data_IF_805804799950
#
_entry.id   IF_805804799950
#
_cell.length_a   1.000
_cell.length_b   1.000
_cell.length_c   1.000
_cell.angle_alpha   90.00
_cell.angle_beta   90.00
_cell.angle_gamma   90.00
#
_symmetry.space_group_name_H-M   'P 1'
#
loop_
_entity.id
_entity.type
_entity.pdbx_description
1 polymer ?
#
# COMPACT_ATOMS: atom_id res chain seq x y z
N UNK A 1 6.57 46.99 -22.92
CA UNK A 1 5.37 46.90 -22.21
C UNK A 1 5.90 45.03 -22.13
N UNK A 2 7.21 44.50 -21.35
CA UNK A 2 7.22 43.72 -20.68
C UNK A 2 6.66 42.25 -20.29
N UNK A 3 6.44 41.19 -20.76
CA UNK A 3 5.38 40.25 -20.62
C UNK A 3 5.94 39.73 -19.18
N UNK A 4 5.42 39.53 -18.36
CA UNK A 4 5.48 38.59 -16.89
C UNK A 4 6.15 37.57 -17.53
N UNK A 5 7.42 37.58 -16.63
CA UNK A 5 8.60 36.01 -16.26
C UNK A 5 7.57 34.29 -16.38
N UNK A 6 7.56 33.39 -16.84
CA UNK A 6 6.76 32.48 -16.88
C UNK A 6 7.07 31.64 -15.28
N UNK A 7 6.15 31.78 -14.61
CA UNK A 7 6.23 31.51 -12.46
C UNK A 7 5.92 30.08 -13.14
N UNK A 8 7.28 29.67 -13.10
CA UNK A 8 6.43 27.72 -13.01
C UNK A 8 6.69 27.19 -11.01
N UNK A 9 5.40 27.27 -10.81
CA UNK A 9 5.67 27.13 -9.18
C UNK A 9 6.08 25.38 -8.99
N UNK A 10 6.92 25.48 -7.97
CA UNK A 10 7.19 23.81 -7.54
C UNK A 10 8.31 23.61 -6.64
N UNK A 11 9.70 24.05 -7.50
CA UNK A 11 11.21 24.10 -6.83
C UNK A 11 11.71 25.30 -6.72
N UNK A 12 11.98 26.05 -7.84
CA UNK A 12 12.42 27.51 -7.65
C UNK A 12 12.02 28.01 -6.44
N UNK A 13 10.30 27.88 -6.19
CA UNK A 13 9.58 29.14 -4.99
C UNK A 13 10.35 28.53 -3.58
N UNK A 14 11.26 27.25 -3.75
CA UNK A 14 11.95 26.61 -2.19
C UNK A 14 12.54 27.16 -2.00
N UNK A 15 13.43 27.45 -2.59
CA UNK A 15 15.03 28.19 -2.66
C UNK A 15 14.54 29.35 -1.70
N UNK A 16 13.76 30.04 -2.26
CA UNK A 16 13.52 31.50 -1.56
C UNK A 16 12.83 31.31 -0.18
N UNK A 17 12.44 30.22 0.21
CA UNK A 17 12.16 29.85 1.40
C UNK A 17 13.27 29.28 2.60
N UNK A 18 14.85 29.43 2.04
CA UNK A 18 16.13 29.01 2.96
C UNK A 18 15.99 29.82 3.99
N UNK A 19 16.60 29.53 5.31
CA UNK A 19 15.94 29.85 6.46
C UNK A 19 15.21 30.41 7.23
N UNK A 20 13.99 30.20 6.35
CA UNK A 20 12.68 30.62 7.10
C UNK A 20 11.85 29.08 7.77
N UNK A 21 11.32 30.24 8.82
CA UNK A 21 10.54 28.84 9.46
C UNK A 21 9.23 28.61 8.60
N UNK A 22 8.91 27.13 7.69
CA UNK A 22 8.35 26.62 7.29
C UNK A 22 7.04 25.44 8.12
N UNK A 23 5.77 25.21 7.77
CA UNK A 23 5.21 24.27 8.22
C UNK A 23 5.01 23.59 6.81
N UNK A 24 5.24 22.26 7.20
CA UNK A 24 5.55 21.36 6.28
C UNK A 24 4.63 19.85 6.94
N UNK A 25 3.70 19.87 5.83
CA UNK A 25 2.65 18.91 5.62
C UNK A 25 2.77 17.86 5.33
N UNK A 26 3.00 16.60 5.83
CA UNK A 26 3.53 15.44 5.17
C UNK A 26 1.94 14.69 4.80
N UNK A 27 2.50 13.09 3.97
CA UNK A 27 1.36 12.59 3.37
C UNK A 27 0.28 11.76 4.33
N UNK A 28 0.97 11.54 5.73
CA UNK A 28 0.49 10.65 6.75
C UNK A 28 -0.06 11.52 7.54
N UNK A 29 -0.32 13.28 6.95
CA UNK A 29 -1.21 13.93 7.35
C UNK A 29 -0.75 14.88 8.59
N UNK A 30 0.69 14.22 9.31
CA UNK A 30 1.76 15.18 10.31
C UNK A 30 2.17 16.57 9.75
N UNK A 31 2.10 17.31 10.60
CA UNK A 31 2.55 19.04 10.57
C UNK A 31 3.72 19.45 11.07
N UNK A 32 4.89 19.44 10.24
CA UNK A 32 6.15 19.51 11.07
C UNK A 32 6.18 21.03 10.64
N UNK A 33 7.02 21.54 12.05
CA UNK A 33 7.29 23.22 11.98
C UNK A 33 9.06 23.26 12.43
N UNK A 34 9.93 24.17 11.21
CA UNK A 34 10.79 24.30 11.20
C UNK A 34 11.32 25.03 10.53
N UNK A 35 13.17 25.00 10.78
CA UNK A 35 13.36 26.10 9.80
C UNK A 35 14.12 25.40 8.49
N UNK A 36 13.92 25.17 7.24
CA UNK A 36 14.39 25.16 6.00
C UNK A 36 15.90 25.63 6.27
N UNK A 37 16.81 24.74 6.13
CA UNK A 37 18.24 24.96 6.21
C UNK A 37 18.78 24.44 4.45
N UNK A 38 18.15 23.40 3.90
CA UNK A 38 18.58 22.64 2.37
C UNK A 38 17.59 22.44 1.95
N UNK A 39 17.45 22.34 0.39
CA UNK A 39 16.61 21.63 -0.50
C UNK A 39 17.54 21.41 -1.79
N UNK A 40 17.00 20.00 -2.32
CA UNK A 40 17.79 19.50 -3.45
C UNK A 40 17.14 19.31 -4.69
N UNK A 41 17.43 19.02 -6.02
CA UNK A 41 16.70 18.68 -7.24
C UNK A 41 15.13 18.00 -6.94
N UNK A 42 15.60 16.99 -6.02
CA UNK A 42 14.54 16.15 -6.20
C UNK A 42 13.40 16.68 -4.62
N UNK A 43 13.05 18.04 -4.43
CA UNK A 43 12.54 18.68 -2.82
C UNK A 43 12.80 18.00 -1.96
N UNK A 44 13.83 17.06 -1.85
CA UNK A 44 13.94 16.62 -0.40
C UNK A 44 14.80 18.07 0.88
N UNK A 45 13.48 18.12 2.25
CA UNK A 45 14.17 19.03 2.94
C UNK A 45 14.96 18.79 4.02
N UNK A 46 15.70 19.68 4.28
CA UNK A 46 16.51 19.73 5.64
C UNK A 46 16.38 20.31 6.63
N UNK A 47 14.92 19.91 7.38
CA UNK A 47 14.64 21.48 8.14
C UNK A 47 15.29 20.67 9.75
N UNK A 48 15.49 22.36 10.73
CA UNK A 48 16.16 22.21 11.65
C UNK A 48 15.04 22.89 12.65
N UNK A 49 15.24 22.46 13.95
CA UNK A 49 14.87 23.23 15.38
C UNK A 49 13.13 22.22 15.19
N UNK A 50 12.90 21.58 14.43
CA UNK A 50 11.72 20.55 14.02
C UNK A 50 11.10 20.37 15.65
N UNK A 51 9.71 20.62 15.13
CA UNK A 51 8.24 20.49 16.02
C UNK A 51 7.49 19.16 15.32
N UNK A 52 6.83 18.78 16.03
CA UNK A 52 5.80 18.06 14.93
C UNK A 52 4.30 18.33 15.96
N UNK A 53 3.21 19.08 15.48
CA UNK A 53 2.35 20.02 16.19
C UNK A 53 1.41 19.12 15.23
N UNK A 54 0.72 19.38 16.45
CA UNK A 54 -1.17 17.89 16.41
C UNK A 54 -2.28 19.36 17.16
N UNK A 55 -3.22 18.96 16.66
CA UNK A 55 -4.39 19.81 16.42
C UNK A 55 -5.61 19.34 17.44
N UNK A 56 -5.74 19.62 17.73
CA UNK A 56 -7.64 19.66 18.72
C UNK A 56 -8.34 20.70 18.81
N UNK A 57 -9.25 20.91 17.65
CA UNK A 57 -10.21 22.23 18.26
C UNK A 57 -9.56 23.27 18.21
N UNK A 58 -9.48 23.86 19.55
CA UNK A 58 -8.64 25.34 19.77
C UNK A 58 -7.91 25.00 20.41
N UNK A 59 -6.30 23.70 20.51
CA UNK A 59 -5.87 23.46 21.28
C UNK A 59 -4.60 22.57 20.31
N UNK A 60 -3.37 23.08 20.50
CA UNK A 60 -2.35 22.09 19.78
C UNK A 60 -1.68 21.40 20.52
N UNK A 61 -0.79 20.70 20.34
CA UNK A 61 0.29 20.17 21.08
C UNK A 61 1.79 19.89 19.96
N UNK A 62 2.89 20.52 20.87
CA UNK A 62 4.44 20.49 19.98
C UNK A 62 4.86 18.82 20.69
N UNK A 63 5.60 18.36 19.68
CA UNK A 63 6.60 17.40 19.96
C UNK A 63 7.58 18.01 19.43
N UNK A 64 8.89 17.82 20.06
CA UNK A 64 10.32 18.16 19.41
C UNK A 64 10.95 17.21 19.10
N UNK A 65 11.33 17.17 17.80
CA UNK A 65 12.21 16.32 16.66
C UNK A 65 13.65 16.81 16.87
N UNK A 66 13.88 18.24 16.55
CA UNK A 66 14.95 18.58 16.06
C UNK A 66 15.61 18.41 15.02
N UNK A 67 16.44 17.69 14.31
CA UNK A 67 16.83 18.31 12.87
C UNK A 67 16.11 16.83 12.33
N UNK A 68 15.25 16.95 10.58
CA UNK A 68 15.06 15.96 9.97
C UNK A 68 15.19 16.37 8.61
N UNK A 69 15.76 15.14 8.18
CA UNK A 69 15.67 15.26 6.62
C UNK A 69 14.19 14.59 5.92
N UNK A 70 13.50 15.46 5.29
CA UNK A 70 12.24 14.58 4.77
C UNK A 70 12.33 14.73 3.44
N UNK A 71 11.99 13.43 2.89
CA UNK A 71 12.32 13.01 1.60
C UNK A 71 11.14 13.87 0.95
N UNK A 72 11.52 14.65 -0.28
CA UNK A 72 10.35 15.43 -1.05
C UNK A 72 9.07 14.43 -1.44
N UNK A 73 8.83 13.46 -1.81
CA UNK A 73 7.69 12.49 -1.95
C UNK A 73 6.90 12.46 -1.06
N UNK A 74 7.33 12.63 0.41
CA UNK A 74 6.48 12.83 1.38
C UNK A 74 5.63 14.15 1.87
N UNK A 75 6.18 15.13 1.05
CA UNK A 75 5.85 16.60 1.17
C UNK A 75 4.55 17.04 0.79
N UNK A 76 3.63 17.09 0.89
CA UNK A 76 1.82 17.25 0.51
C UNK A 76 2.16 18.77 0.16
N UNK A 77 2.56 19.74 1.02
CA UNK A 77 2.33 21.42 1.45
C UNK A 77 3.76 21.40 2.43
N UNK A 78 4.37 22.64 1.26
CA UNK A 78 5.06 23.76 2.83
C UNK A 78 4.97 24.99 2.18
N UNK A 79 4.44 25.69 3.62
CA UNK A 79 4.44 27.48 3.56
C UNK A 79 5.28 27.82 4.88
N UNK A 80 5.79 28.71 4.76
CA UNK A 80 6.14 30.52 5.69
C UNK A 80 4.81 30.07 6.68
N UNK A 81 5.40 30.37 7.82
CA UNK A 81 4.80 30.28 9.12
C UNK A 81 4.32 32.11 9.22
N UNK A 82 3.64 32.84 9.40
CA UNK A 82 3.86 34.06 9.79
C UNK A 82 3.17 33.67 11.35
N UNK A 83 4.23 34.43 12.21
CA UNK A 83 4.07 34.13 13.40
C UNK A 83 3.55 35.56 14.10
N UNK A 84 3.56 36.19 13.17
CA UNK A 84 2.66 37.74 13.63
C UNK A 84 0.93 37.60 13.44
N UNK A 85 0.36 36.07 13.06
CA UNK A 85 -0.85 36.17 12.92
C UNK A 85 -1.66 35.30 14.17
N UNK A 86 -2.30 36.13 14.73
CA UNK A 86 -2.74 35.18 16.57
C UNK A 86 -4.35 34.42 15.58
N UNK A 87 -3.91 33.14 15.99
CA UNK A 87 -4.35 31.98 16.08
C UNK A 87 -5.64 31.76 16.35
N UNK A 88 -5.80 32.34 17.76
CA UNK A 88 -6.50 31.90 18.91
C UNK A 88 -6.31 30.32 19.28
N UNK A 89 -5.35 29.83 18.90
CA UNK A 89 -4.99 28.18 19.07
C UNK A 89 -3.90 28.21 20.85
N UNK A 90 -4.41 27.39 21.41
CA UNK A 90 -4.03 27.08 22.69
C UNK A 90 -2.78 26.35 23.18
N UNK A 91 -1.71 26.66 23.26
CA UNK A 91 -0.79 25.67 23.60
C UNK A 91 -1.15 24.71 25.19
N UNK A 92 -1.30 22.87 24.59
CA UNK A 92 -1.58 21.90 25.75
C UNK A 92 -0.18 20.81 25.91
N UNK A 93 -0.30 20.70 26.70
CA UNK A 93 1.01 19.10 26.82
C UNK A 93 0.12 18.18 26.18
N UNK A 94 1.30 17.07 25.55
CA UNK A 94 0.84 16.04 24.59
C UNK A 94 0.30 15.09 25.37
N UNK A 95 -0.04 14.73 26.93
CA UNK A 95 -1.05 13.94 27.79
C UNK A 95 -2.38 14.62 27.76
N UNK A 96 -2.46 16.58 27.90
CA UNK A 96 -4.10 16.69 27.70
C UNK A 96 -4.44 16.53 26.01
N UNK A 97 -3.37 16.68 25.08
CA UNK A 97 -3.52 16.63 23.69
C UNK A 97 -4.11 15.28 23.54
N UNK A 98 -3.75 13.94 24.09
CA UNK A 98 -4.22 12.82 23.56
C UNK A 98 -5.55 12.32 24.64
N UNK A 99 -5.62 13.40 26.13
CA UNK A 99 -6.76 13.29 26.48
C UNK A 99 -8.30 13.63 25.86
N UNK A 100 -7.93 14.69 25.32
CA UNK A 100 -9.02 15.31 24.42
C UNK A 100 -9.23 14.85 23.16
N UNK A 101 -8.61 14.45 22.12
CA UNK A 101 -8.22 13.48 20.93
C UNK A 101 -9.41 12.38 21.83
N UNK A 102 -9.04 11.64 22.60
CA UNK A 102 -9.28 10.37 23.28
C UNK A 102 -11.47 11.01 23.12
N UNK A 103 -11.53 12.16 24.15
CA UNK A 103 -12.61 12.59 24.68
C UNK A 103 -13.80 12.78 23.27
N UNK A 104 -12.93 13.39 22.45
CA UNK A 104 -13.49 13.81 21.08
C UNK A 104 -14.14 12.84 19.97
N UNK A 105 -13.38 11.51 20.32
CA UNK A 105 -14.02 10.67 19.76
C UNK A 105 -14.87 9.60 20.35
N UNK A 106 -14.87 9.53 21.60
CA UNK A 106 -15.81 9.92 22.69
C UNK A 106 -17.24 10.11 22.04
N UNK A 107 -17.49 12.02 22.24
CA UNK A 107 -18.56 12.65 21.83
C UNK A 107 -18.89 12.24 20.26
N UNK A 108 -18.06 12.03 19.50
CA UNK A 108 -18.50 11.97 17.91
C UNK A 108 -19.01 10.47 17.94
N UNK A 109 -18.98 9.41 18.86
CA UNK A 109 -19.37 8.35 18.77
C UNK A 109 -21.44 8.68 19.46
N UNK A 110 -20.61 9.52 20.52
CA UNK A 110 -22.86 10.16 20.91
C UNK A 110 -23.28 10.88 19.96
N UNK A 111 -22.76 11.38 19.14
CA UNK A 111 -23.48 12.46 18.34
C UNK A 111 -24.42 11.60 17.11
N UNK A 112 -23.39 10.50 16.89
CA UNK A 112 -23.96 9.61 15.76
C UNK A 112 -25.04 8.82 16.66
N UNK A 113 -25.07 8.69 17.65
CA UNK A 113 -26.43 7.66 18.19
C UNK A 113 -27.71 8.73 18.47
N UNK A 114 -28.01 9.78 18.30
CA UNK A 114 -29.06 10.42 18.37
C UNK A 114 -30.46 10.62 17.26
N UNK A 115 -31.58 9.28 17.20
CA UNK A 115 -32.34 9.39 16.06
C UNK A 115 -32.29 10.50 15.29
N UNK A 116 -32.53 10.67 13.93
CA UNK A 116 -33.01 11.51 13.22
C UNK A 116 -34.73 11.87 13.42
N UNK A 117 -35.66 12.89 13.79
CA UNK A 117 -36.97 12.80 14.41
C UNK A 117 -37.35 12.81 12.67
N UNK A 118 -38.29 11.82 12.75
CA UNK A 118 -39.45 11.90 11.70
C UNK A 118 -41.06 11.63 12.83
N UNK A 119 -42.35 12.58 11.93
CA UNK A 119 -43.54 13.42 12.99
C UNK A 119 -44.11 12.41 13.52
N UNK A 120 -44.70 12.67 14.82
CA UNK A 120 -45.09 11.87 15.92
C UNK A 120 -46.67 11.41 15.41
N UNK A 121 -47.23 10.05 15.73
CA UNK A 121 -48.53 9.40 16.17
C UNK A 121 -48.35 8.40 17.21
N UNK A 122 -49.28 9.00 17.92
CA UNK A 122 -49.06 7.95 19.26
C UNK A 122 -49.57 6.99 18.93
N UNK A 123 -49.60 5.62 20.27
CA UNK A 123 -50.23 5.05 21.19
C UNK A 123 -49.45 3.55 22.02
N UNK A 124 -49.26 3.55 23.00
CA UNK A 124 -49.24 2.58 24.32
C UNK A 124 -48.63 1.45 24.56
N UNK A 125 -47.76 0.97 25.21
CA UNK A 125 -47.85 -0.08 26.59
C UNK A 125 -47.45 -1.73 25.68
N UNK A 126 -46.41 -2.40 26.06
CA UNK A 126 -45.83 -2.42 27.60
C UNK A 126 -44.60 -3.54 27.17
N UNK A 127 -44.10 -3.46 28.06
CA UNK A 127 -42.99 -4.73 28.46
C UNK A 127 -41.98 -5.91 28.07
N UNK A 128 -40.81 -5.40 28.08
CA UNK A 128 -39.74 -5.89 28.97
C UNK A 128 -39.24 -7.39 27.99
N UNK A 129 -38.20 -7.52 27.58
CA UNK A 129 -36.87 -8.05 27.92
C UNK A 129 -35.86 -8.01 27.57
N UNK A 130 -34.75 -7.37 27.84
CA UNK A 130 -33.14 -7.47 27.53
C UNK A 130 -32.74 -8.87 27.94
N UNK A 131 -31.90 -9.17 26.26
CA UNK A 131 -30.79 -9.85 26.32
C UNK A 131 -30.16 -9.52 24.70
N UNK A 132 -30.76 -9.13 24.13
CA UNK A 132 -30.34 -9.39 22.69
C UNK A 132 -29.18 -8.42 21.63
N UNK A 133 -28.86 -6.95 22.45
CA UNK A 133 -28.32 -5.82 21.89
C UNK A 133 -26.94 -5.68 22.89
N UNK A 134 -26.75 -5.96 24.12
CA UNK A 134 -25.19 -5.56 24.62
C UNK A 134 -24.30 -6.63 24.27
N UNK A 135 -24.81 -7.65 23.47
CA UNK A 135 -23.74 -8.87 22.72
C UNK A 135 -23.21 -8.20 21.20
N UNK A 136 -24.07 -6.83 20.72
CA UNK A 136 -23.95 -6.36 19.51
C UNK A 136 -22.84 -4.94 19.54
N UNK A 137 -22.76 -4.58 20.63
CA UNK A 137 -22.41 -2.94 20.70
C UNK A 137 -21.19 -3.40 20.98
N UNK A 138 -20.40 -4.25 21.90
CA UNK A 138 -19.22 -4.45 22.70
C UNK A 138 -18.64 -5.10 21.33
N UNK A 139 -19.19 -5.56 20.43
CA UNK A 139 -18.17 -6.68 19.55
C UNK A 139 -17.36 -5.60 18.75
N UNK A 140 -18.52 -4.64 18.33
CA UNK A 140 -17.85 -3.51 17.13
C UNK A 140 -17.05 -2.20 17.93
N UNK A 141 -16.75 -2.22 19.15
CA UNK A 141 -15.59 -1.66 20.07
C UNK A 141 -14.34 -2.51 19.97
N UNK A 142 -14.57 -3.89 19.84
CA UNK A 142 -13.18 -4.62 20.25
C UNK A 142 -12.84 -4.40 18.83
N UNK A 143 -13.12 -4.19 17.62
CA UNK A 143 -12.88 -4.73 16.17
C UNK A 143 -12.17 -2.79 15.91
N UNK A 144 -12.15 -1.95 16.14
CA UNK A 144 -12.24 -0.85 16.19
C UNK A 144 -10.87 -0.23 16.67
N UNK A 145 -10.29 -0.94 17.73
CA UNK A 145 -9.22 -0.49 18.51
C UNK A 145 -8.37 -1.80 17.97
N UNK A 146 -7.68 -1.93 17.22
CA UNK A 146 -6.69 -2.72 16.04
C UNK A 146 -5.94 -1.70 15.08
N UNK A 147 -6.10 -0.57 14.90
CA UNK A 147 -5.88 -0.09 13.59
C UNK A 147 -5.01 0.86 13.54
N UNK A 148 -4.16 0.90 15.05
CA UNK A 148 -3.25 1.70 15.53
C UNK A 148 -2.34 1.69 16.75
N UNK A 149 -1.86 0.44 16.00
CA UNK A 149 -0.69 0.02 16.81
C UNK A 149 0.64 -0.77 15.99
N UNK A 150 2.23 -0.19 16.43
CA UNK A 150 2.74 -1.05 15.54
C UNK A 150 2.72 -2.11 15.49
N UNK A 151 2.85 -3.02 14.52
CA UNK A 151 2.68 -4.59 14.52
C UNK A 151 3.85 -5.51 14.39
N UNK A 152 4.94 -4.66 15.43
CA UNK A 152 6.28 -5.38 15.40
C UNK A 152 6.22 -5.89 17.13
N UNK A 153 5.43 -5.42 17.64
CA UNK A 153 5.45 -5.64 19.20
C UNK A 153 4.64 -6.78 19.78
N UNK A 154 3.02 -6.28 18.76
CA UNK A 154 1.73 -7.84 19.19
C UNK A 154 2.75 -8.98 18.86
N UNK A 155 3.31 -9.40 17.56
CA UNK A 155 3.49 -11.19 17.25
C UNK A 155 3.94 -11.74 18.05
N UNK A 156 5.08 -11.34 18.88
CA UNK A 156 5.77 -11.70 20.15
C UNK A 156 4.62 -12.38 21.45
N UNK A 157 3.64 -11.20 21.44
CA UNK A 157 2.55 -11.63 22.64
C UNK A 157 1.45 -12.36 22.29
N UNK A 158 1.06 -12.53 21.34
CA UNK A 158 0.50 -12.91 20.53
C UNK A 158 0.79 -15.16 20.76
N UNK A 159 2.16 -15.31 20.21
CA UNK A 159 2.80 -16.45 20.44
C UNK A 159 3.03 -16.46 21.79
N UNK A 160 3.22 -16.02 22.87
CA UNK A 160 3.30 -16.29 23.98
C UNK A 160 2.11 -16.69 24.77
N UNK A 161 0.92 -15.90 24.58
CA UNK A 161 -0.25 -16.15 24.83
C UNK A 161 -1.08 -17.47 24.20
N UNK A 162 -0.82 -18.14 23.13
CA UNK A 162 -0.92 -19.05 22.82
C UNK A 162 -0.22 -20.51 23.50
N UNK A 163 0.50 -20.39 23.66
CA UNK A 163 0.98 -21.58 24.82
C UNK A 163 0.56 -21.37 26.24
N UNK A 164 -0.56 -21.02 26.45
CA UNK A 164 -1.02 -20.88 27.69
C UNK A 164 -2.67 -20.79 28.52
N UNK A 165 -3.23 -21.59 27.65
CA UNK A 165 -4.48 -22.53 28.30
C UNK A 165 -5.00 -23.23 27.39
N UNK A 166 -4.50 -24.65 27.36
CA UNK A 166 -5.40 -25.43 26.93
C UNK A 166 -6.44 -25.79 28.75
N UNK A 167 -7.47 -25.44 28.94
CA UNK A 167 -8.02 -26.47 29.99
C UNK A 167 -9.12 -25.65 30.36
N UNK A 168 -10.50 -25.61 29.52
CA UNK A 168 -11.76 -25.72 29.92
C UNK A 168 -12.78 -25.97 28.91
N UNK A 169 -13.71 -26.57 28.53
CA UNK A 169 -14.93 -26.48 28.54
C UNK A 169 -15.11 -26.12 27.31
N UNK A 170 -16.09 -26.73 26.18
CA UNK A 170 -16.49 -26.69 25.09
C UNK A 170 -17.74 -25.74 25.25
N UNK A 171 -17.38 -24.49 23.89
CA UNK A 171 -18.47 -23.76 23.82
C UNK A 171 -18.71 -23.61 21.70
N UNK A 172 -19.44 -23.92 21.48
CA UNK A 172 -19.70 -23.95 19.97
C UNK A 172 -20.17 -22.14 19.58
N UNK A 173 -18.85 -21.98 19.24
CA UNK A 173 -18.53 -20.15 18.95
C UNK A 173 -18.59 -20.60 17.34
N UNK A 174 -18.92 -21.23 17.03
CA UNK A 174 -18.72 -21.33 14.95
C UNK A 174 -19.92 -20.73 14.11
N UNK A 175 -21.12 -20.40 14.41
CA UNK A 175 -22.00 -19.87 13.71
C UNK A 175 -22.59 -18.67 13.91
N UNK A 176 -21.71 -17.26 13.91
CA UNK A 176 -22.60 -16.17 14.38
C UNK A 176 -21.51 -15.11 14.23
N UNK A 177 -19.83 -15.74 13.40
CA UNK A 177 -18.80 -14.24 13.14
C UNK A 177 -18.59 -14.21 11.87
N UNK A 178 -19.54 -14.75 10.73
CA UNK A 178 -19.59 -14.51 9.25
C UNK A 178 -19.85 -13.83 8.70
N UNK A 179 -20.35 -12.38 9.30
CA UNK A 179 -20.85 -10.76 8.65
C UNK A 179 -19.92 -10.11 8.92
N UNK A 180 -19.03 -9.49 7.98
CA UNK A 180 -18.34 -8.26 8.64
C UNK A 180 -16.68 -8.45 8.12
N UNK A 181 -16.24 -9.28 8.10
CA UNK A 181 -14.80 -9.57 7.22
C UNK A 181 -14.61 -9.36 5.94
N UNK A 182 -14.32 -8.42 5.37
CA UNK A 182 -13.68 -8.60 3.57
C UNK A 182 -13.18 -9.12 3.67
N UNK A 183 -13.70 -10.43 2.70
CA UNK A 183 -12.75 -11.67 2.11
C UNK A 183 -11.33 -11.39 1.35
N UNK A 184 -10.02 -11.37 1.91
CA UNK A 184 -8.91 -10.19 1.46
C UNK A 184 -9.01 -11.52 0.45
N UNK A 185 -8.40 -11.12 -0.62
CA UNK A 185 -8.15 -11.79 -1.85
C UNK A 185 -6.69 -12.37 -1.81
N UNK A 186 -6.69 -13.96 -2.11
CA UNK A 186 -5.69 -14.13 -2.22
C UNK A 186 -5.04 -13.51 -3.07
N UNK A 187 -2.89 -13.60 -2.88
CA UNK A 187 -2.63 -12.73 -3.64
C UNK A 187 -1.08 -13.77 -3.25
N UNK A 188 -0.18 -14.15 -5.22
CA UNK A 188 0.66 -14.68 -5.28
C UNK A 188 1.57 -13.85 -6.08
N UNK A 189 2.64 -13.21 -5.63
CA UNK A 189 3.78 -12.74 -6.73
C UNK A 189 4.37 -13.54 -7.85
N UNK A 190 4.27 -13.22 -8.73
CA UNK A 190 5.19 -14.14 -9.74
C UNK A 190 6.29 -13.33 -10.20
N UNK A 191 7.78 -13.50 -9.76
CA UNK A 191 8.99 -12.71 -9.96
C UNK A 191 9.87 -13.91 -10.61
N UNK A 192 10.84 -12.71 -11.37
CA UNK A 192 12.34 -13.64 -11.84
C UNK A 192 12.62 -12.88 -13.17
N UNK A 193 13.95 -13.13 -13.51
CA UNK A 193 14.35 -12.36 -14.57
C UNK A 193 13.51 -12.23 -16.21
N UNK A 194 13.31 -11.55 -16.59
CA UNK A 194 13.29 -11.37 -18.20
C UNK A 194 13.14 -12.87 -19.30
N UNK A 195 12.53 -13.52 -19.52
CA UNK A 195 12.31 -14.67 -20.48
C UNK A 195 12.67 -15.72 -19.33
N UNK A 196 12.15 -15.60 -18.22
CA UNK A 196 11.79 -16.77 -16.94
C UNK A 196 10.85 -17.96 -17.14
N UNK A 197 9.74 -17.31 -18.10
CA UNK A 197 8.65 -18.13 -18.72
C UNK A 197 7.10 -17.86 -17.42
N UNK A 198 7.01 -16.63 -16.74
CA UNK A 198 6.26 -15.91 -16.06
C UNK A 198 4.75 -16.10 -16.22
N UNK A 199 4.64 -15.46 -17.68
CA UNK A 199 3.51 -15.47 -18.48
C UNK A 199 2.79 -16.56 -18.46
N UNK A 200 4.12 -17.93 -19.41
CA UNK A 200 3.56 -19.15 -19.65
C UNK A 200 3.05 -19.73 -18.03
N UNK A 201 3.70 -19.88 -17.34
CA UNK A 201 3.33 -20.38 -16.02
C UNK A 201 2.48 -19.94 -15.50
N UNK A 202 2.04 -18.66 -15.59
CA UNK A 202 0.88 -18.04 -14.94
C UNK A 202 -0.60 -18.68 -15.81
N UNK A 203 -0.29 -18.52 -16.91
CA UNK A 203 -1.24 -19.11 -17.94
C UNK A 203 -1.63 -20.84 -17.70
N UNK A 204 -0.56 -21.51 -17.77
CA UNK A 204 -0.81 -22.78 -16.54
C UNK A 204 -1.78 -22.91 -15.76
N UNK A 205 -1.04 -22.00 -14.48
CA UNK A 205 -2.01 -21.92 -13.34
C UNK A 205 -3.39 -21.46 -13.87
N UNK A 206 -3.52 -20.59 -14.12
CA UNK A 206 -5.01 -19.84 -14.57
C UNK A 206 -5.91 -21.02 -14.97
N UNK A 207 -5.45 -21.60 -15.88
CA UNK A 207 -6.44 -23.14 -16.59
C UNK A 207 -6.37 -23.85 -15.51
N UNK A 208 -5.47 -24.19 -14.66
CA UNK A 208 -5.46 -25.62 -14.18
C UNK A 208 -5.97 -25.31 -12.83
N UNK A 209 -5.52 -24.15 -11.93
CA UNK A 209 -5.49 -24.25 -10.51
C UNK A 209 -6.73 -22.91 -10.56
N UNK A 210 -7.42 -22.41 -11.28
CA UNK A 210 -8.41 -21.25 -11.15
C UNK A 210 -7.92 -19.91 -10.64
N UNK A 211 -6.79 -19.34 -10.74
CA UNK A 211 -6.43 -18.30 -9.94
C UNK A 211 -6.59 -17.47 -11.35
N UNK A 212 -6.52 -16.11 -11.23
CA UNK A 212 -6.53 -15.15 -12.18
C UNK A 212 -5.28 -14.69 -12.64
N UNK A 213 -4.63 -14.56 -13.78
CA UNK A 213 -3.63 -14.11 -13.86
C UNK A 213 -3.89 -12.65 -14.19
N UNK A 214 -3.11 -11.69 -13.62
CA UNK A 214 -2.95 -10.01 -13.85
C UNK A 214 -1.44 -9.40 -14.01
N UNK A 215 -1.12 -9.39 -15.06
CA UNK A 215 0.42 -9.15 -15.76
C UNK A 215 0.26 -7.02 -15.69
N UNK A 216 1.07 -6.93 -14.40
CA UNK A 216 1.32 -5.52 -14.43
C UNK A 216 1.67 -4.80 -15.77
N UNK A 217 2.57 -5.53 -16.29
CA UNK A 217 3.14 -4.89 -17.66
C UNK A 217 1.88 -4.58 -18.77
N UNK A 218 0.81 -6.05 -18.62
CA UNK A 218 0.11 -5.93 -19.87
C UNK A 218 -0.66 -4.68 -19.42
N UNK A 219 -1.30 -4.66 -18.26
CA UNK A 219 -2.47 -3.92 -17.90
C UNK A 219 -1.80 -2.40 -18.39
N UNK A 220 -0.26 -1.47 -17.67
CA UNK A 220 -0.04 -0.47 -18.29
C UNK A 220 -0.06 -0.72 -19.79
N UNK A 221 0.08 -1.48 -20.23
CA UNK A 221 0.32 -1.36 -21.88
C UNK A 221 -1.35 -0.99 -22.37
N UNK A 222 -2.33 -2.44 -22.13
CA UNK A 222 -3.57 -1.75 -22.42
C UNK A 222 -4.35 -0.64 -21.87
N UNK A 223 -3.69 0.03 -20.29
CA UNK A 223 -4.22 1.38 -20.40
C UNK A 223 -3.89 2.59 -20.81
N UNK A 224 -2.67 2.37 -21.43
CA UNK A 224 -1.82 3.54 -21.93
C UNK A 224 -2.79 3.48 -23.82
N UNK A 225 -3.36 2.11 -24.25
CA UNK A 225 -3.90 1.71 -25.63
C UNK A 225 -5.35 2.38 -25.35
N UNK A 226 -6.18 2.92 -24.17
CA UNK A 226 -7.54 2.83 -24.25
C UNK A 226 -7.51 3.95 -24.59
N UNK A 227 -8.42 4.41 -25.60
CA UNK A 227 -9.21 5.69 -25.41
C UNK A 227 -9.91 6.47 -24.44
N UNK A 228 -9.41 8.06 -24.15
CA UNK A 228 -10.02 8.42 -23.20
C UNK A 228 -9.36 8.68 -21.87
N UNK A 229 -8.46 7.30 -21.56
CA UNK A 229 -8.26 7.24 -20.32
C UNK A 229 -7.19 8.32 -19.61
N UNK A 230 -7.63 8.37 -18.69
CA UNK A 230 -7.01 9.44 -17.21
C UNK A 230 -5.38 9.22 -16.97
N UNK A 231 -4.89 8.13 -17.21
CA UNK A 231 -3.71 7.60 -16.91
C UNK A 231 -3.09 7.62 -18.34
N UNK A 232 -3.58 7.35 -19.37
CA UNK A 232 -3.08 6.87 -20.58
C UNK A 232 -1.68 7.80 -21.18
N UNK A 233 -2.01 8.86 -20.79
CA UNK A 233 -0.89 9.71 -21.27
C UNK A 233 0.34 10.03 -20.01
N UNK A 234 -0.08 9.76 -18.98
CA UNK A 234 1.17 9.87 -18.41
C UNK A 234 1.88 8.31 -18.30
N UNK A 235 1.26 7.42 -18.42
CA UNK A 235 1.74 6.03 -18.62
C UNK A 235 2.60 5.88 -19.98
N UNK A 236 2.39 6.71 -21.09
CA UNK A 236 2.87 6.84 -22.39
C UNK A 236 3.89 7.59 -22.03
N UNK A 237 4.56 8.36 -21.52
CA UNK A 237 5.21 9.45 -20.84
C UNK A 237 6.60 8.95 -20.09
N UNK A 238 5.98 8.03 -19.26
CA UNK A 238 6.63 6.94 -18.45
C UNK A 238 7.48 6.26 -19.05
N UNK A 239 6.51 5.33 -20.14
CA UNK A 239 7.12 4.44 -20.89
C UNK A 239 8.43 4.75 -21.76
N UNK A 240 7.73 5.43 -22.45
CA UNK A 240 8.77 6.28 -23.34
C UNK A 240 10.10 6.63 -22.98
N UNK A 241 9.95 7.69 -21.90
CA UNK A 241 11.64 8.13 -20.86
C UNK A 241 12.43 6.95 -20.59
N UNK A 242 11.59 5.78 -19.83
CA UNK A 242 12.23 5.02 -19.70
C UNK A 242 12.11 5.21 -17.89
N UNK A 243 10.80 6.18 -17.28
CA UNK A 243 10.69 6.25 -15.85
C UNK A 243 9.68 5.37 -16.02
N UNK A 244 10.07 5.05 -14.11
CA UNK A 244 8.81 4.35 -13.23
C UNK A 244 7.07 5.33 -12.84
N UNK A 245 6.35 4.79 -13.80
CA UNK A 245 4.95 5.43 -13.52
C UNK A 245 4.61 4.99 -11.94
N UNK A 246 3.99 5.79 -11.62
CA UNK A 246 4.00 5.95 -10.19
C UNK A 246 2.81 4.53 -9.70
N UNK A 247 3.51 4.07 -8.47
CA UNK A 247 3.21 2.92 -8.18
C UNK A 247 1.59 2.83 -7.71
N UNK A 248 0.66 4.05 -7.33
CA UNK A 248 -0.45 4.33 -6.97
C UNK A 248 -1.37 3.75 -8.28
N UNK A 249 -1.07 4.06 -9.62
CA UNK A 249 -1.69 4.17 -10.75
C UNK A 249 -1.82 2.33 -11.25
N UNK A 250 -0.86 1.89 -10.70
CA UNK A 250 -0.02 0.31 -11.05
C UNK A 250 -0.62 -0.44 -9.74
N UNK A 251 -1.14 0.13 -8.59
CA UNK A 251 -1.93 -0.67 -7.63
C UNK A 251 -3.77 -0.57 -7.96
N UNK A 252 -4.03 0.57 -8.42
CA UNK A 252 -5.08 0.78 -8.93
C UNK A 252 -5.49 0.00 -10.06
N UNK A 253 -5.34 -0.12 -11.11
CA UNK A 253 -4.91 -1.05 -12.05
C UNK A 253 -5.38 -2.53 -11.63
N UNK A 254 -4.40 -2.79 -10.73
CA UNK A 254 -4.72 -4.54 -10.52
C UNK A 254 -5.52 -4.39 -9.20
N UNK A 255 -6.33 -3.75 -8.95
CA UNK A 255 -7.40 -3.58 -8.06
C UNK A 255 -8.63 -3.54 -8.72
N UNK A 256 -8.76 -2.85 -9.68
CA UNK A 256 -9.43 -3.00 -10.75
C UNK A 256 -9.61 -4.00 -11.51
N UNK A 257 -8.69 -4.32 -11.97
CA UNK A 257 -8.96 -5.85 -12.54
C UNK A 257 -9.38 -7.12 -11.42
N UNK A 258 -9.03 -7.17 -10.59
CA UNK A 258 -9.60 -8.19 -9.54
C UNK A 258 -10.62 -8.03 -9.10
N UNK A 259 -11.48 -6.44 -8.82
CA UNK A 259 -12.73 -5.97 -8.59
C UNK A 259 -13.98 -6.82 -10.06
N UNK A 260 -13.06 -6.61 -11.27
CA UNK A 260 -13.83 -6.92 -12.58
C UNK A 260 -13.55 -8.82 -12.56
N UNK A 261 -12.47 -9.41 -11.89
CA UNK A 261 -12.64 -10.72 -12.16
C UNK A 261 -13.47 -11.88 -11.45
N UNK A 262 -14.77 -11.35 -10.98
CA UNK A 262 -15.57 -12.17 -9.71
C UNK A 262 -14.92 -12.68 -9.01
N UNK A 263 -15.70 -14.40 -8.32
CA UNK A 263 -15.24 -15.21 -7.63
C UNK A 263 -14.44 -15.71 -8.31
N UNK A 264 -12.79 -15.83 -7.77
CA UNK A 264 -11.68 -15.96 -7.98
C UNK A 264 -11.24 -17.00 -6.61
N UNK A 265 -10.12 -18.01 -7.14
CA UNK A 265 -9.28 -18.71 -6.16
C UNK A 265 -8.54 -17.72 -5.69
N UNK A 266 -7.65 -16.95 -6.27
CA UNK A 266 -7.20 -15.76 -5.87
C UNK A 266 -6.16 -15.23 -6.78
N UNK A 267 -5.36 -14.46 -7.03
CA UNK A 267 -4.09 -13.82 -7.95
C UNK A 267 -2.76 -14.01 -8.28
N UNK A 268 -2.60 -14.05 -9.51
CA UNK A 268 -0.98 -14.19 -9.86
C UNK A 268 -1.07 -12.60 -10.37
N UNK A 269 -0.16 -12.24 -9.76
CA UNK A 269 0.82 -10.38 -10.01
C UNK A 269 2.03 -10.55 -10.47
N UNK A 270 2.30 -10.97 -11.85
CA UNK A 270 2.84 -10.92 -12.59
C UNK A 270 4.15 -9.98 -12.85
N UNK A 271 5.35 -10.07 -12.72
CA UNK A 271 6.14 -8.90 -12.46
C UNK A 271 5.92 -7.64 -11.90
N UNK A 272 5.21 -7.43 -10.68
CA UNK A 272 4.96 -6.98 -9.54
C UNK A 272 5.39 -7.41 -8.26
N UNK A 273 5.86 -6.81 -7.18
CA UNK A 273 6.80 -5.20 -7.50
C UNK A 273 7.89 -5.59 -8.05
N UNK A 274 8.40 -4.66 -8.90
CA UNK A 274 9.66 -4.64 -9.09
C UNK A 274 10.71 -3.97 -9.09
N UNK A 275 10.93 -2.97 -7.53
CA UNK A 275 11.62 -2.91 -6.41
C UNK A 275 10.82 -2.23 -5.47
N UNK A 276 11.86 -1.03 -4.43
CA UNK A 276 11.50 -0.86 -3.24
C UNK A 276 10.18 0.09 -3.17
N UNK A 277 9.86 0.80 -4.27
CA UNK A 277 8.68 2.18 -4.69
C UNK A 277 7.77 1.08 -4.45
N UNK A 278 8.29 0.15 -5.76
CA UNK A 278 6.62 -0.83 -5.84
C UNK A 278 6.41 -1.22 -4.48
N UNK A 279 7.10 -2.26 -3.77
CA UNK A 279 6.54 -2.56 -2.56
C UNK A 279 6.08 -2.07 -1.48
N UNK A 280 6.53 -1.18 -0.97
CA UNK A 280 5.91 0.38 -0.28
C UNK A 280 4.70 0.98 -0.72
N UNK A 281 4.70 1.24 -1.79
CA UNK A 281 3.67 1.29 -2.40
C UNK A 281 2.15 -0.08 -2.49
N UNK A 282 2.80 -0.94 -2.85
CA UNK A 282 1.48 -2.22 -2.31
C UNK A 282 1.53 -2.14 -0.85
N UNK A 283 1.96 -2.33 -0.11
CA UNK A 283 1.83 -2.28 1.52
C UNK A 283 1.05 -0.86 1.92
N UNK A 284 1.34 0.13 1.21
CA UNK A 284 0.08 1.21 1.37
C UNK A 284 -0.91 0.96 0.82
N UNK A 285 -1.07 0.87 -0.40
CA UNK A 285 -2.62 1.03 -1.34
C UNK A 285 -3.09 -0.33 -1.13
N UNK A 286 -2.89 -1.41 -0.75
CA UNK A 286 -3.06 -3.32 -0.88
C UNK A 286 -3.00 -4.14 0.45
N UNK A 287 -2.72 -3.45 1.69
CA UNK A 287 -2.41 -4.12 2.63
C UNK A 287 -3.87 -4.78 3.05
N UNK A 288 -4.96 -3.89 3.43
CA UNK A 288 -6.65 -4.30 3.70
C UNK A 288 -7.66 -4.72 2.90
N UNK A 289 -6.75 -5.28 1.47
CA UNK A 289 -7.29 -5.83 0.55
C UNK A 289 -7.01 -7.20 -0.36
N UNK A 290 -5.75 -7.51 0.38
CA UNK A 290 -5.06 -8.92 -0.07
C UNK A 290 -4.32 -9.95 0.68
N UNK A 291 -4.30 -11.04 0.90
CA UNK A 291 -3.72 -11.76 1.59
C UNK A 291 -2.55 -12.27 0.96
N UNK A 292 -1.18 -11.53 0.81
CA UNK A 292 -0.20 -12.36 0.17
C UNK A 292 0.77 -13.79 0.80
N UNK A 293 0.28 -14.60 0.12
CA UNK A 293 0.64 -16.17 0.41
C UNK A 293 2.01 -16.19 0.34
N UNK A 294 2.27 -16.25 -1.14
CA UNK A 294 3.92 -16.16 -1.34
C UNK A 294 4.44 -15.33 -2.22
N UNK A 295 5.67 -15.41 -2.58
CA UNK A 295 6.46 -14.86 -3.95
C UNK A 295 6.95 -16.09 -4.51
N UNK A 296 6.19 -16.07 -5.90
CA UNK A 296 6.93 -17.76 -6.84
C UNK A 296 7.83 -17.04 -7.30
N UNK A 297 9.21 -17.09 -6.98
CA UNK A 297 10.48 -16.99 -7.82
C UNK A 297 10.49 -17.60 -9.02
N UNK A 298 10.78 -17.62 -10.18
CA UNK A 298 11.18 -18.48 -11.16
C UNK A 298 12.36 -18.02 -11.74
N UNK A 299 13.66 -19.14 -11.13
CA UNK A 299 14.82 -18.56 -11.53
C UNK A 299 15.39 -19.39 -12.67
N UNK A 300 16.35 -18.60 -13.53
CA UNK A 300 16.68 -18.79 -14.84
C UNK A 300 17.71 -18.34 -15.10
N UNK A 301 18.60 -18.86 -15.58
CA UNK A 301 20.05 -18.85 -15.94
C UNK A 301 20.34 -17.58 -17.24
N UNK A 302 20.62 -16.45 -16.95
CA UNK A 302 20.41 -15.19 -18.29
C UNK A 302 20.94 -15.38 -19.25
N UNK A 303 21.44 -16.36 -19.68
CA UNK A 303 22.00 -17.30 -21.10
C UNK A 303 20.42 -17.29 -21.69
N UNK A 304 19.98 -18.52 -21.06
CA UNK A 304 18.62 -19.10 -21.80
C UNK A 304 17.66 -18.04 -21.28
N UNK A 305 17.54 -16.96 -20.23
CA UNK A 305 16.90 -15.76 -20.73
C UNK A 305 17.13 -14.99 -21.99
N UNK A 306 17.94 -14.69 -21.96
CA UNK A 306 18.74 -13.95 -23.31
C UNK A 306 18.30 -14.80 -24.73
N UNK A 307 18.48 -16.14 -24.94
CA UNK A 307 17.90 -16.65 -26.05
C UNK A 307 16.24 -16.84 -25.89
N UNK A 308 15.63 -16.97 -25.01
CA UNK A 308 14.49 -16.96 -25.06
C UNK A 308 13.56 -16.04 -25.68
N UNK A 309 14.34 -14.56 -25.29
CA UNK A 309 13.84 -13.02 -25.72
C UNK A 309 13.82 -12.99 -26.75
N UNK A 310 15.15 -13.23 -27.24
CA UNK A 310 15.58 -13.04 -28.70
C UNK A 310 14.79 -14.04 -29.83
N UNK A 311 14.47 -15.21 -28.75
CA UNK A 311 13.98 -15.71 -30.26
C UNK A 311 12.05 -16.32 -29.83
N UNK A 312 11.64 -14.82 -29.41
CA UNK A 312 10.36 -14.66 -29.28
C UNK A 312 9.92 -14.10 -30.26
N UNK A 313 9.02 -14.84 -31.30
CA UNK A 313 8.23 -14.67 -32.10
C UNK A 313 6.90 -13.36 -31.92
N UNK A 314 6.82 -12.54 -32.53
CA UNK A 314 5.81 -11.42 -32.46
C UNK A 314 6.59 -10.60 -30.61
N UNK A 315 7.82 -10.25 -31.24
CA UNK A 315 8.14 -9.78 -30.16
C UNK A 315 7.82 -8.14 -29.62
N UNK A 316 7.45 -7.95 -28.50
CA UNK A 316 7.44 -6.67 -27.94
C UNK A 316 8.02 -5.24 -28.75
N UNK A 317 7.84 -4.11 -29.19
CA UNK A 317 8.40 -3.43 -29.91
C UNK A 317 9.74 -3.16 -29.15
N UNK A 318 10.08 -3.07 -28.04
CA UNK A 318 11.23 -3.07 -26.89
C UNK A 318 12.04 -4.06 -26.99
N UNK A 319 12.10 -5.44 -27.81
CA UNK A 319 12.99 -6.66 -27.61
C UNK A 319 13.98 -6.41 -28.61
N UNK A 320 15.05 -5.67 -28.59
CA UNK A 320 16.14 -5.77 -28.92
C UNK A 320 17.49 -5.90 -28.13
N UNK A 321 18.90 -6.64 -28.25
CA UNK A 321 19.67 -7.04 -26.91
C UNK A 321 20.03 -6.16 -25.92
N UNK A 322 20.34 -4.21 -26.60
CA UNK A 322 20.38 -3.53 -25.67
C UNK A 322 19.72 -3.08 -25.04
N UNK A 323 18.21 -3.15 -25.01
CA UNK A 323 17.35 -3.32 -24.07
C UNK A 323 17.17 -4.15 -23.10
N UNK A 324 17.09 -5.74 -23.24
CA UNK A 324 17.02 -6.74 -22.58
C UNK A 324 18.04 -6.77 -21.79
N UNK A 325 19.37 -6.40 -22.08
CA UNK A 325 20.49 -6.31 -20.95
C UNK A 325 20.14 -4.90 -19.76
N UNK A 326 19.41 -3.87 -20.21
CA UNK A 326 19.07 -2.86 -19.46
C UNK A 326 17.82 -3.38 -18.72
N UNK A 327 17.04 -4.66 -19.34
CA UNK A 327 16.07 -5.21 -18.47
C UNK A 327 17.03 -6.31 -17.30
N UNK A 328 18.04 -7.06 -17.40
CA UNK A 328 18.61 -7.73 -16.71
C UNK A 328 19.46 -7.45 -15.66
N UNK A 329 19.49 -5.97 -15.85
CA UNK A 329 20.80 -5.16 -15.26
C UNK A 329 19.45 -4.63 -13.95
N UNK A 330 18.45 -3.89 -14.77
CA UNK A 330 17.08 -3.56 -13.99
C UNK A 330 16.78 -4.84 -12.84
N UNK A 331 16.65 -5.48 -13.52
CA UNK A 331 15.98 -6.90 -12.55
C UNK A 331 17.45 -7.45 -11.15
N UNK A 332 18.64 -7.07 -11.51
CA UNK A 332 19.54 -7.97 -10.30
C UNK A 332 19.52 -6.30 -9.89
N UNK A 333 18.96 -5.52 -10.09
CA UNK A 333 19.27 -4.23 -9.13
C UNK A 333 18.76 -3.81 -8.67
N UNK A 334 17.56 -4.02 -9.11
CA UNK A 334 16.16 -3.23 -8.29
C UNK A 334 15.11 -4.37 -7.79
N UNK A 335 14.77 -5.56 -8.78
CA UNK A 335 13.82 -6.38 -8.70
C UNK A 335 14.46 -7.90 -7.57
N UNK A 336 16.01 -8.39 -7.63
CA UNK A 336 16.02 -9.14 -6.93
C UNK A 336 16.20 -8.95 -5.35
N UNK A 337 17.12 -7.68 -5.28
CA UNK A 337 16.55 -6.93 -3.86
C UNK A 337 15.58 -7.70 -2.86
N UNK A 338 14.00 -7.46 -3.79
CA UNK A 338 12.49 -7.62 -3.70
C UNK A 338 12.51 -8.98 -3.50
N UNK A 339 12.86 -9.83 -3.95
CA UNK A 339 12.96 -11.64 -3.75
C UNK A 339 13.51 -11.68 -2.74
N UNK A 340 14.74 -11.33 -2.12
CA UNK A 340 15.68 -11.54 -1.21
C UNK A 340 14.85 -10.91 -0.09
N UNK A 341 13.76 -9.82 -0.24
CA UNK A 341 13.56 -9.51 1.08
C UNK A 341 12.58 -10.40 1.29
N UNK A 342 11.48 -10.98 0.53
CA UNK A 342 10.57 -12.18 0.65
C UNK A 342 11.20 -13.22 0.87
N UNK A 343 12.33 -13.79 0.63
CA UNK A 343 13.58 -14.94 0.69
C UNK A 343 13.42 -14.62 2.48
N UNK A 344 14.11 -13.78 3.12
CA UNK A 344 13.79 -13.35 4.49
C UNK A 344 13.20 -13.53 5.26
N UNK A 345 11.77 -13.33 4.80
CA UNK A 345 10.31 -13.71 5.36
C UNK A 345 10.05 -15.05 5.07
N UNK A 346 10.85 -16.34 4.62
CA UNK A 346 10.33 -17.38 4.44
C UNK A 346 9.28 -17.44 3.59
N UNK A 347 8.80 -16.14 2.30
CA UNK A 347 8.04 -16.39 1.91
C UNK A 347 8.13 -16.78 0.30
N UNK A 348 9.57 -16.84 -0.55
CA UNK A 348 9.60 -17.07 -1.56
C UNK A 348 9.58 -19.11 -1.49
N UNK A 349 8.94 -19.40 -2.81
CA UNK A 349 8.68 -20.58 -3.44
C UNK A 349 9.98 -20.50 -4.72
N UNK A 350 10.97 -20.93 -4.78
CA UNK A 350 11.55 -21.25 -5.60
C UNK A 350 11.34 -22.37 -6.77
N UNK A 351 11.48 -22.59 -8.51
CA UNK A 351 11.22 -22.90 -9.30
C UNK A 351 12.29 -22.92 -10.18
N UNK A 352 13.19 -23.53 -11.01
CA UNK A 352 14.15 -23.60 -11.53
C UNK A 352 13.36 -24.05 -12.57
N UNK A 353 13.62 -22.56 -14.05
CA UNK A 353 12.77 -22.72 -15.46
C UNK A 353 13.09 -23.02 -16.67
N UNK A 354 15.21 -23.93 -16.37
CA UNK A 354 15.94 -24.20 -17.50
C UNK A 354 15.49 -25.54 -17.89
N UNK A 355 14.04 -25.63 -18.06
CA UNK A 355 13.56 -26.90 -18.50
C UNK A 355 12.32 -26.91 -19.51
N UNK A 356 11.80 -28.02 -20.15
CA UNK A 356 10.14 -28.05 -20.68
C UNK A 356 9.61 -27.36 -19.93
N UNK A 357 8.36 -26.87 -20.58
CA UNK A 357 7.31 -25.41 -19.89
C UNK A 357 6.51 -26.65 -18.90
N UNK A 358 6.17 -27.89 -19.32
CA UNK A 358 5.30 -28.58 -18.83
C UNK A 358 5.82 -29.43 -17.21
N UNK A 359 7.29 -29.64 -17.59
CA UNK A 359 7.62 -29.83 -16.63
C UNK A 359 8.24 -28.80 -15.57
N UNK A 360 8.06 -28.02 -15.76
CA UNK A 360 8.28 -26.95 -14.98
C UNK A 360 7.19 -26.57 -13.79
N UNK A 361 5.87 -26.45 -14.79
CA UNK A 361 4.64 -26.90 -14.37
C UNK A 361 4.55 -27.70 -13.16
N UNK A 362 4.36 -29.14 -13.67
CA UNK A 362 4.51 -29.74 -12.01
C UNK A 362 5.16 -29.72 -11.02
N UNK A 363 6.26 -28.91 -10.97
CA UNK A 363 7.18 -28.03 -9.93
C UNK A 363 6.24 -27.27 -9.18
N UNK A 364 5.84 -26.63 -10.36
CA UNK A 364 4.70 -25.11 -9.75
C UNK A 364 3.84 -25.68 -9.23
N UNK A 365 3.04 -26.44 -9.75
CA UNK A 365 1.58 -27.59 -9.37
C UNK A 365 2.10 -27.73 -7.61
N UNK A 366 2.72 -28.58 -7.80
CA UNK A 366 3.04 -29.29 -6.31
C UNK A 366 3.71 -27.91 -5.31
N UNK A 367 4.02 -26.80 -5.71
CA UNK A 367 4.42 -25.62 -4.62
C UNK A 367 2.98 -25.08 -4.47
N UNK A 368 1.65 -25.02 -5.08
CA UNK A 368 0.87 -24.24 -4.92
C UNK A 368 0.12 -25.29 -4.12
N UNK A 369 -0.02 -26.52 -4.27
CA UNK A 369 -1.17 -27.67 -3.53
C UNK A 369 -0.25 -27.93 -2.13
N UNK A 370 1.34 -27.35 -1.56
CA UNK A 370 1.58 -27.68 -0.48
C UNK A 370 1.29 -26.25 0.38
N UNK A 371 1.02 -25.48 -0.37
CA UNK A 371 0.97 -23.52 0.26
C UNK A 371 -0.91 -23.21 0.25
N UNK A 372 -1.43 -24.43 -0.08
CA UNK A 372 -3.40 -24.82 0.62
C UNK A 372 -4.22 -23.81 -0.37
N UNK A 373 -3.34 -24.08 -2.40
CA UNK A 373 -4.43 -23.64 -3.60
C UNK A 373 -4.96 -24.74 -3.84
#
# INVERSE_FOLDING_TARGET
>A
MELPDPYLPGAISLLDQLDKKLIVVLRDGRKLIGYLRSIDQFANLILDEVVERTFCDKFYSDIRHGFLLIRGENVVLAGEIDETLDTGLKEITGNEMTMLQEERSRHHNRKHDLPKAEPQRKTKHADMDDASFLTKFILAVFLFSIENFSIFQAAEKAHFLWRLKVSTGKINFARHFRRGMAQLHKVVFVLGPPGSGKGTQCALIQKNLGLVHLSAGDLLRAERQRPDSEYGRLIDEHIKNGSIVPVAITCALLENAMKASGDSAGFLIDGFPRNQDNLDGWQKEMADKVDVRFCLFLSCETGVCVDRCLHRGQGRTDDNEDSLRLRIDTYNTQTFPIIQHYEKLGLVREVKTNRDPQDVYVDVEKVFKEDGF
#
